data_IF_161399503910
#
_entry.id   IF_161399503910
#
_cell.length_a   1.000
_cell.length_b   1.000
_cell.length_c   1.000
_cell.angle_alpha   90.00
_cell.angle_beta   90.00
_cell.angle_gamma   90.00
#
_symmetry.space_group_name_H-M   'P 1'
#
loop_
_entity.id
_entity.type
_entity.pdbx_description
1 polymer ?
#
# COMPACT_ATOMS: atom_id res chain seq x y z
N UNK A 1 -16.82 -3.11 5.23
CA UNK A 1 -17.52 -2.66 6.39
C UNK A 1 -15.94 -2.41 7.10
N UNK A 2 -15.26 -1.07 7.36
CA UNK A 2 -14.22 -1.02 8.57
C UNK A 2 -14.24 0.24 9.17
N UNK A 3 -15.75 0.18 9.34
CA UNK A 3 -16.41 1.41 10.73
C UNK A 3 -16.20 1.34 11.84
N UNK A 4 -15.43 0.10 12.49
CA UNK A 4 -15.39 -0.24 13.93
C UNK A 4 -14.31 -0.84 14.21
N UNK A 5 -13.68 -1.18 15.68
CA UNK A 5 -12.53 -2.06 16.07
C UNK A 5 -12.27 -3.19 15.62
N UNK A 6 -13.85 -3.86 15.87
CA UNK A 6 -14.48 -5.68 15.18
C UNK A 6 -13.76 -5.56 13.46
N UNK A 7 -14.27 -4.55 12.74
CA UNK A 7 -14.31 -4.60 11.47
C UNK A 7 -12.90 -4.58 10.87
N UNK A 8 -12.18 -3.46 11.63
CA UNK A 8 -10.86 -3.82 11.31
C UNK A 8 -9.36 -5.03 11.59
N UNK A 9 -10.26 -5.18 12.72
CA UNK A 9 -9.23 -7.02 13.47
C UNK A 9 -9.69 -7.70 12.46
N UNK A 10 -11.31 -7.43 11.95
CA UNK A 10 -11.37 -8.83 10.84
C UNK A 10 -10.91 -8.78 9.46
N UNK A 11 -10.95 -7.83 8.96
CA UNK A 11 -10.43 -7.21 7.95
C UNK A 11 -8.77 -7.47 7.92
N UNK A 12 -7.82 -7.22 9.05
CA UNK A 12 -7.01 -7.51 9.11
C UNK A 12 -6.05 -9.06 9.60
N UNK A 13 -6.51 -9.70 10.29
CA UNK A 13 -6.77 -10.87 10.45
C UNK A 13 -6.61 -11.58 9.36
N UNK A 14 -7.76 -11.30 8.84
CA UNK A 14 -8.02 -12.54 7.79
C UNK A 14 -6.96 -12.30 5.93
N UNK A 15 -6.48 -11.21 6.82
CA UNK A 15 -4.81 -10.78 5.15
C UNK A 15 -3.65 -11.50 5.87
N UNK A 16 -3.88 -12.07 6.87
CA UNK A 16 -2.82 -12.70 7.39
C UNK A 16 -2.21 -14.43 6.63
N UNK A 17 -3.35 -14.37 6.18
CA UNK A 17 -3.04 -15.87 5.67
C UNK A 17 -2.43 -15.23 4.08
N UNK A 18 -3.37 -14.61 3.61
CA UNK A 18 -3.03 -14.36 2.50
C UNK A 18 -1.19 -13.68 2.08
N UNK A 19 -0.96 -13.14 3.48
CA UNK A 19 0.32 -12.48 3.19
C UNK A 19 1.79 -13.57 3.68
N UNK A 20 0.83 -14.35 4.74
CA UNK A 20 1.98 -15.95 4.77
C UNK A 20 2.18 -16.85 3.71
N UNK A 21 0.88 -16.83 2.83
CA UNK A 21 1.19 -17.71 1.67
C UNK A 21 1.83 -16.63 0.41
N UNK A 22 1.77 -15.34 0.14
CA UNK A 22 2.35 -14.63 -0.51
C UNK A 22 3.89 -14.62 -0.43
N UNK A 23 4.26 -14.74 0.75
CA UNK A 23 5.82 -14.86 1.61
C UNK A 23 6.36 -15.67 1.02
N UNK A 24 5.66 -17.22 1.40
CA UNK A 24 5.64 -18.34 0.86
C UNK A 24 6.50 -18.28 -0.22
N UNK A 25 5.94 -17.74 -1.42
CA UNK A 25 6.11 -17.97 -2.64
C UNK A 25 7.67 -17.01 -2.84
N UNK A 26 8.36 -16.48 -2.23
CA UNK A 26 9.29 -15.77 -2.30
C UNK A 26 10.29 -16.65 -2.44
N UNK A 27 11.58 -16.56 -3.63
CA UNK A 27 12.29 -17.02 -3.99
C UNK A 27 13.42 -16.20 -4.08
N UNK A 28 13.52 -15.09 -3.96
CA UNK A 28 14.76 -13.69 -4.09
C UNK A 28 14.29 -12.64 -2.80
N UNK A 29 15.24 -11.84 -2.55
CA UNK A 29 15.24 -11.13 -1.71
C UNK A 29 14.29 -10.01 -2.10
N UNK A 30 14.54 -9.66 -3.42
CA UNK A 30 13.70 -8.86 -4.13
C UNK A 30 12.52 -8.80 -4.19
N UNK A 31 11.84 -10.14 -4.10
CA UNK A 31 10.46 -10.10 -4.24
C UNK A 31 9.80 -9.92 -3.02
N UNK A 32 10.59 -10.04 -1.88
CA UNK A 32 9.89 -9.85 -0.38
C UNK A 32 9.29 -8.40 -0.32
N UNK A 33 9.81 -7.23 -1.09
CA UNK A 33 8.80 -5.95 -0.84
C UNK A 33 7.45 -6.19 -1.62
N UNK A 34 7.10 -6.74 -2.38
CA UNK A 34 6.07 -7.12 -3.27
C UNK A 34 5.51 -8.14 -2.72
N UNK A 35 6.01 -8.96 -1.99
CA UNK A 35 4.80 -10.09 -1.41
C UNK A 35 4.61 -9.72 0.12
N UNK A 36 5.31 -8.77 0.45
CA UNK A 36 5.10 -8.45 2.28
C UNK A 36 4.05 -7.30 1.84
N UNK A 37 3.42 -6.43 1.00
CA UNK A 37 2.09 -5.76 1.14
C UNK A 37 1.41 -6.41 1.44
N UNK A 38 0.46 -7.25 1.79
CA UNK A 38 -0.69 -7.75 2.51
C UNK A 38 -0.70 -8.26 3.81
N UNK A 39 1.29 -8.26 4.13
CA UNK A 39 1.60 -8.49 5.54
C UNK A 39 1.32 -6.66 6.41
N UNK A 40 1.93 -6.08 5.53
CA UNK A 40 1.71 -4.57 5.59
C UNK A 40 0.24 -3.77 5.58
N UNK A 41 -0.39 -4.34 4.64
CA UNK A 41 -2.08 -3.94 4.69
C UNK A 41 -2.74 -4.32 5.97
N UNK A 42 -2.47 -5.90 6.30
CA UNK A 42 -2.86 -6.15 7.56
C UNK A 42 -2.25 -5.54 8.96
N UNK A 43 -1.43 -5.09 8.85
CA UNK A 43 -0.94 -4.54 10.04
C UNK A 43 -1.32 -2.79 10.36
N UNK A 44 -1.11 -2.80 8.68
CA UNK A 44 -2.20 -1.29 8.67
C UNK A 44 -3.73 -1.06 9.21
N UNK A 45 -4.03 -1.97 9.09
CA UNK A 45 -5.98 -2.14 9.29
C UNK A 45 -5.77 -2.55 11.14
N UNK A 46 -4.80 -3.27 11.54
CA UNK A 46 -4.98 -3.55 13.32
C UNK A 46 -4.54 -2.71 13.87
N UNK A 47 -3.85 -1.38 12.89
CA UNK A 47 -3.14 0.05 14.13
C UNK A 47 -4.30 0.78 14.19
N UNK A 48 -5.26 0.91 12.69
CA UNK A 48 -6.42 1.74 12.68
C UNK A 48 -7.21 1.02 13.80
N UNK A 49 -7.53 -0.34 14.00
CA UNK A 49 -8.44 -0.54 15.06
C UNK A 49 -8.22 -0.09 16.39
N UNK A 50 -6.76 -0.12 17.07
CA UNK A 50 -6.14 0.81 18.12
C UNK A 50 -6.26 1.86 18.33
N UNK A 51 -6.60 2.76 17.24
CA UNK A 51 -6.96 4.12 16.81
C UNK A 51 -8.28 4.13 17.10
N UNK A 52 -8.93 3.79 16.64
CA UNK A 52 -10.41 3.46 17.29
C UNK A 52 -10.86 2.89 18.96
N UNK A 53 -10.07 1.95 19.34
CA UNK A 53 -10.32 1.53 20.99
C UNK A 53 -9.68 2.67 21.20
N UNK A 54 -8.65 3.16 21.12
CA UNK A 54 -8.28 5.01 21.67
C UNK A 54 -9.38 5.98 22.07
N UNK A 55 -10.31 5.57 20.50
CA UNK A 55 -11.21 7.02 20.26
C UNK A 55 -12.45 6.67 21.48
N UNK A 56 -13.26 5.33 22.08
CA UNK A 56 -13.95 4.57 22.59
C UNK A 56 -13.55 4.65 23.82
N UNK A 57 -12.36 4.99 24.68
CA UNK A 57 -11.35 5.14 25.80
C UNK A 57 -11.12 3.61 26.23
N UNK A 58 -11.08 2.79 25.42
CA UNK A 58 -10.49 1.12 25.62
C UNK A 58 -8.92 0.94 25.59
N UNK A 59 -8.29 1.90 25.26
CA UNK A 59 -6.57 1.80 25.53
C UNK A 59 -6.26 3.64 25.85
N UNK A 60 -4.88 3.46 26.33
CA UNK A 60 -4.65 4.96 26.78
C UNK A 60 -4.12 5.94 25.55
N UNK A 61 -4.40 7.24 26.17
CA UNK A 61 -4.25 7.73 25.00
C UNK A 61 -2.86 7.92 24.30
N UNK A 62 -1.52 7.51 25.42
CA UNK A 62 -0.34 7.20 24.57
C UNK A 62 -0.17 6.27 23.49
N UNK A 63 -1.12 4.86 24.03
CA UNK A 63 -1.32 4.37 22.99
C UNK A 63 -1.86 4.44 21.63
N UNK A 64 -3.40 5.32 21.42
CA UNK A 64 -3.76 6.12 20.56
C UNK A 64 -2.89 6.74 19.52
N UNK A 65 -2.20 8.17 20.68
CA UNK A 65 -1.43 8.86 19.70
C UNK A 65 -0.17 7.75 19.21
N UNK A 66 0.24 6.86 19.50
CA UNK A 66 1.29 5.76 19.08
C UNK A 66 0.77 4.72 17.80
N UNK A 67 -0.26 4.66 18.02
CA UNK A 67 -0.84 3.90 17.18
C UNK A 67 -1.68 4.86 15.42
N UNK A 68 -1.55 6.11 16.01
CA UNK A 68 -2.06 6.91 14.81
C UNK A 68 -1.25 7.30 14.30
N UNK A 69 0.13 7.68 14.63
CA UNK A 69 1.35 8.29 13.92
C UNK A 69 1.85 7.15 13.43
N UNK A 70 2.19 5.82 14.14
CA UNK A 70 2.04 4.38 12.99
C UNK A 70 1.40 4.53 11.62
N UNK A 71 -0.28 4.46 11.49
CA UNK A 71 -0.53 4.41 10.65
C UNK A 71 -0.49 5.39 9.76
N UNK A 72 -0.66 7.06 9.85
CA UNK A 72 -0.26 8.16 9.20
C UNK A 72 1.22 8.11 8.99
N UNK A 73 2.61 7.53 9.26
CA UNK A 73 4.15 7.18 8.93
C UNK A 73 3.46 5.79 7.68
N UNK A 74 2.99 4.97 8.28
CA UNK A 74 2.42 4.39 6.53
C UNK A 74 2.12 4.70 5.80
N UNK A 75 1.06 5.00 5.84
CA UNK A 75 0.31 5.31 4.65
C UNK A 75 1.27 6.34 3.75
N UNK A 76 1.71 7.72 4.50
CA UNK A 76 2.32 8.49 3.89
C UNK A 76 3.77 8.50 3.35
N UNK A 77 4.38 8.62 4.21
CA UNK A 77 5.82 8.49 3.77
C UNK A 77 5.96 7.08 3.69
N UNK A 78 5.98 5.88 4.18
CA UNK A 78 6.62 4.72 3.81
C UNK A 78 6.13 3.70 2.31
N UNK A 79 4.71 4.12 1.96
CA UNK A 79 4.02 4.04 0.66
C UNK A 79 4.30 4.48 -0.72
N UNK A 80 4.89 6.03 -0.77
CA UNK A 80 5.41 6.35 -1.89
C UNK A 80 6.83 5.66 -2.63
N UNK A 81 7.56 5.35 -1.13
CA UNK A 81 8.91 5.07 -1.70
C UNK A 81 8.65 3.24 -2.24
N UNK A 82 8.07 2.68 -1.28
CA UNK A 82 8.33 1.03 -0.99
C UNK A 82 7.41 0.19 -2.49
N UNK A 83 6.30 0.92 -3.01
CA UNK A 83 5.60 0.11 -4.06
C UNK A 83 6.43 0.57 -5.19
N UNK A 84 7.40 1.97 -5.96
CA UNK A 84 7.59 1.92 -6.65
C UNK A 84 9.14 1.02 -6.66
N UNK A 85 9.25 1.05 -5.50
CA UNK A 85 11.19 0.23 -5.32
C UNK A 85 10.56 -1.52 -5.44
N UNK A 86 9.35 -1.68 -4.72
CA UNK A 86 8.85 -3.42 -5.15
C UNK A 86 8.76 -3.51 -6.78
N UNK A 87 8.20 -2.67 -7.18
CA UNK A 87 7.42 -2.63 -8.80
C UNK A 87 8.96 -2.90 -9.34
N UNK A 88 10.49 -1.81 -9.31
CA UNK A 88 11.90 -1.83 -10.03
C UNK A 88 12.30 -3.03 -9.24
N UNK A 89 11.98 -3.92 -8.35
CA UNK A 89 13.23 -4.89 -7.67
C UNK A 89 12.04 -6.11 -8.24
N UNK A 90 11.10 -6.11 -8.38
CA UNK A 90 10.40 -7.09 -9.46
C UNK A 90 10.60 -7.07 -10.81
N UNK A 91 10.82 -5.59 -11.94
CA UNK A 91 11.24 -5.80 -13.05
C UNK A 91 12.41 -6.40 -13.22
N UNK A 92 12.74 -6.67 -14.80
CA UNK A 92 13.82 -7.06 -15.86
C UNK A 92 15.27 -6.07 -15.88
N UNK A 93 16.40 -6.10 -16.32
CA UNK A 93 16.99 -5.28 -15.89
C UNK A 93 17.22 -4.15 -16.42
N UNK A 94 16.47 -4.57 -18.26
CA UNK A 94 16.44 -3.80 -18.77
C UNK A 94 15.34 -2.94 -18.92
N UNK A 95 14.41 -3.45 -18.33
CA UNK A 95 12.79 -2.42 -18.12
C UNK A 95 13.19 -1.88 -16.75
N UNK A 96 14.16 -1.74 -15.67
CA UNK A 96 14.53 -0.64 -14.59
C UNK A 96 14.35 0.65 -14.80
N UNK A 97 14.71 0.85 -16.12
CA UNK A 97 14.86 2.69 -16.09
C UNK A 97 13.71 3.35 -16.63
N UNK A 98 12.20 2.61 -17.14
CA UNK A 98 11.41 2.98 -17.05
C UNK A 98 10.80 3.49 -15.81
N UNK A 99 11.33 2.57 -14.89
CA UNK A 99 10.08 2.42 -13.15
C UNK A 99 11.06 3.25 -12.17
N UNK A 100 12.51 3.40 -12.51
CA UNK A 100 13.75 4.62 -11.66
C UNK A 100 12.75 6.22 -11.36
N UNK A 101 12.50 6.82 -12.09
CA UNK A 101 11.75 7.80 -12.15
C UNK A 101 11.16 8.10 -11.26
N UNK A 102 10.26 6.82 -11.25
CA UNK A 102 8.72 7.01 -10.06
C UNK A 102 9.60 6.64 -8.66
N UNK A 103 10.81 5.83 -8.52
CA UNK A 103 10.90 5.43 -7.27
C UNK A 103 11.81 7.23 -6.83
N UNK A 104 12.56 7.38 -7.74
CA UNK A 104 13.10 9.12 -6.83
C UNK A 104 12.51 9.99 -6.55
N UNK A 105 10.73 10.16 -7.53
CA UNK A 105 9.75 11.23 -7.55
C UNK A 105 9.22 10.28 -6.14
N UNK A 106 8.86 9.01 -5.56
CA UNK A 106 8.44 8.39 -4.01
C UNK A 106 9.21 8.82 -2.82
N UNK A 107 10.34 8.60 -3.33
CA UNK A 107 11.48 8.80 -2.25
C UNK A 107 11.51 10.71 -1.84
N UNK A 108 11.36 11.61 -2.59
CA UNK A 108 11.38 13.14 -2.54
C UNK A 108 10.01 13.24 -2.01
N UNK A 109 8.75 12.94 -2.67
CA UNK A 109 7.65 12.46 -1.80
C UNK A 109 7.37 12.03 -0.21
N UNK A 110 8.22 11.14 0.15
CA UNK A 110 7.97 10.39 1.13
C UNK A 110 8.44 10.98 2.19
N UNK A 111 10.02 11.71 2.10
CA UNK A 111 10.71 12.45 2.75
C UNK A 111 9.92 14.04 2.91
N UNK A 112 8.98 14.39 2.02
CA UNK A 112 9.04 15.82 2.48
C UNK A 112 6.88 15.57 3.14
N UNK A 113 6.90 14.05 3.06
CA UNK A 113 5.18 13.91 3.84
C UNK A 113 5.95 13.33 5.02
N UNK A 114 7.03 12.72 5.10
CA UNK A 114 8.00 12.34 6.46
C UNK A 114 8.18 13.60 7.77
N UNK A 115 8.41 14.29 6.91
CA UNK A 115 8.64 16.15 7.44
C UNK A 115 7.80 16.87 7.76
N UNK A 116 6.07 16.63 7.24
CA UNK A 116 4.99 17.57 7.81
C UNK A 116 4.85 16.21 9.14
N UNK A 117 4.52 14.96 9.31
CA UNK A 117 3.99 14.23 9.75
C UNK A 117 4.75 14.47 11.30
N UNK A 118 6.16 14.52 11.08
CA UNK A 118 7.13 14.96 12.37
C UNK A 118 7.08 16.16 12.78
N UNK A 119 6.54 16.83 12.07
CA UNK A 119 6.84 18.19 12.71
C UNK A 119 5.37 18.92 13.08
N UNK A 120 4.63 18.59 12.09
CA UNK A 120 2.86 19.55 12.04
C UNK A 120 2.03 18.43 13.01
N UNK A 121 1.29 19.40 14.30
CA UNK A 121 0.27 18.43 14.59
C UNK A 121 -0.92 17.49 14.06
N UNK A 122 -0.54 16.11 14.79
CA UNK A 122 -1.37 15.39 14.12
C UNK A 122 -2.65 15.56 14.65
N UNK A 123 -4.09 15.85 14.08
CA UNK A 123 -5.27 15.87 14.67
C UNK A 123 -5.86 14.48 14.21
N UNK A 124 -6.31 13.99 15.02
CA UNK A 124 -6.83 12.73 14.55
C UNK A 124 -8.49 12.87 15.60
N UNK A 125 -9.86 12.59 14.70
CA UNK A 125 -11.18 13.01 14.10
C UNK A 125 -11.90 12.12 13.83
N UNK A 126 -12.72 12.03 14.84
CA UNK A 126 -13.61 10.66 14.35
C UNK A 126 -15.01 11.69 13.44
N UNK A 127 -15.33 10.87 12.63
CA UNK A 127 -16.30 11.64 11.67
C UNK A 127 -17.62 10.19 11.50
N UNK A 128 -18.62 10.43 11.66
CA UNK A 128 -19.83 9.13 11.72
C UNK A 128 -19.58 7.89 11.57
N UNK A 129 -18.84 7.52 10.26
CA UNK A 129 -18.25 6.42 10.01
C UNK A 129 -16.93 6.33 9.41
N UNK A 130 -15.75 7.22 10.00
CA UNK A 130 -14.05 7.62 9.48
C UNK A 130 -12.94 7.81 10.60
N UNK A 131 -12.50 6.90 10.78
CA UNK A 131 -11.38 8.35 11.62
C UNK A 131 -10.55 9.06 9.93
N UNK A 132 -10.78 10.28 10.84
CA UNK A 132 -9.63 11.70 9.73
C UNK A 132 -8.53 11.88 10.53
N UNK A 133 -7.47 11.82 9.84
CA UNK A 133 -6.16 12.15 9.98
C UNK A 133 -6.06 13.47 9.67
N UNK A 134 -5.57 14.87 10.16
CA UNK A 134 -5.40 16.00 9.39
C UNK A 134 -4.03 16.05 10.36
N UNK A 135 -2.91 16.44 8.91
CA UNK A 135 -1.66 16.74 8.96
C UNK A 135 -1.86 18.19 8.22
N UNK A 136 -0.61 19.06 8.80
CA UNK A 136 -0.64 20.54 8.25
C UNK A 136 0.36 20.35 7.05
N UNK A 137 -0.61 20.01 6.21
CA UNK A 137 -0.15 19.79 4.60
C UNK A 137 -0.32 20.87 3.98
N UNK A 138 0.97 21.69 3.44
CA UNK A 138 0.50 22.58 2.35
C UNK A 138 0.28 22.27 0.92
N UNK A 139 -0.64 23.06 0.08
CA UNK A 139 -0.79 22.36 -1.29
C UNK A 139 -0.83 21.29 -1.64
N UNK A 140 -2.29 20.55 -0.45
CA UNK A 140 -2.17 19.32 -0.73
C UNK A 140 -2.57 18.49 -2.09
N UNK A 141 -3.27 19.11 -2.74
CA UNK A 141 -4.02 18.44 -3.99
C UNK A 141 -2.55 18.54 -4.71
N UNK A 142 -1.31 19.14 -4.97
CA UNK A 142 0.24 19.02 -5.84
C UNK A 142 0.83 17.70 -5.18
N UNK A 143 0.68 17.67 -3.85
CA UNK A 143 1.16 16.40 -3.29
C UNK A 143 0.65 14.99 -3.14
N UNK A 144 -0.48 15.14 -3.39
CA UNK A 144 -1.66 14.35 -3.87
C UNK A 144 -1.42 13.94 -5.31
N UNK A 145 -1.54 14.39 -6.20
CA UNK A 145 -0.90 14.06 -7.28
C UNK A 145 0.50 13.25 -7.90
N UNK A 146 1.29 14.49 -7.19
CA UNK A 146 2.70 13.11 -6.97
C UNK A 146 2.79 11.94 -6.28
N UNK A 147 1.83 11.67 -5.25
CA UNK A 147 1.79 10.52 -4.76
C UNK A 147 1.67 9.91 -5.25
N UNK A 148 0.07 9.71 -6.12
CA UNK A 148 -0.26 9.38 -6.84
C UNK A 148 -0.05 8.29 -8.25
N UNK A 149 0.41 9.70 -8.66
CA UNK A 149 2.14 8.98 -9.68
C UNK A 149 3.33 8.39 -9.31
N UNK A 150 3.81 8.72 -7.83
CA UNK A 150 4.83 7.38 -7.65
C UNK A 150 4.05 6.52 -7.28
N UNK A 151 3.32 5.99 -6.78
CA UNK A 151 2.46 4.84 -6.09
C UNK A 151 2.12 4.28 -7.31
N UNK A 152 1.67 4.65 -8.28
CA UNK A 152 0.32 4.02 -9.50
C UNK A 152 1.39 3.86 -10.52
N UNK A 153 2.19 5.09 -11.09
CA UNK A 153 2.61 5.28 -12.35
C UNK A 153 3.31 3.66 -12.46
N UNK A 154 4.09 3.56 -11.69
CA UNK A 154 5.37 2.31 -12.10
C UNK A 154 4.75 0.81 -12.10
N UNK A 155 3.68 0.71 -11.37
CA UNK A 155 3.10 -0.60 -11.72
C UNK A 155 2.10 -0.62 -12.96
N UNK A 156 1.22 0.74 -13.46
CA UNK A 156 0.56 1.20 -14.48
C UNK A 156 1.94 0.72 -15.83
N UNK A 157 2.94 0.74 -15.46
CA UNK A 157 4.11 0.81 -16.42
C UNK A 157 5.04 -0.57 -16.72
N UNK A 158 4.76 -1.19 -15.50
CA UNK A 158 5.31 -2.50 -15.50
C UNK A 158 4.98 -3.57 -16.85
N UNK A 159 5.97 -4.37 -16.78
CA UNK A 159 5.77 -5.12 -18.14
C UNK A 159 4.84 -6.47 -17.63
N UNK A 160 4.62 -6.40 -16.48
CA UNK A 160 3.53 -7.91 -15.91
C UNK A 160 2.13 -7.24 -15.82
N UNK A 161 0.93 -7.74 -16.47
CA UNK A 161 -0.32 -7.90 -16.34
C UNK A 161 -0.61 -7.66 -15.06
N UNK A 162 -0.62 -8.62 -14.38
CA UNK A 162 -0.85 -8.35 -12.95
C UNK A 162 -0.31 -7.69 -12.02
N UNK A 163 0.54 -6.95 -12.33
CA UNK A 163 0.95 -5.68 -11.53
C UNK A 163 0.45 -4.61 -12.32
N UNK A 164 0.15 -4.58 -13.40
CA UNK A 164 -1.13 -3.16 -14.20
C UNK A 164 -2.01 -3.52 -13.37
N UNK A 165 -2.61 -4.73 -13.40
CA UNK A 165 -4.08 -4.76 -12.87
C UNK A 165 -3.79 -4.15 -11.23
N UNK A 166 -2.81 -4.85 -10.44
CA UNK A 166 -2.45 -3.94 -9.30
C UNK A 166 -3.02 -2.68 -9.05
N UNK A 167 -1.76 -1.83 -10.36
CA UNK A 167 -1.75 -0.23 -10.31
C UNK A 167 -3.33 0.45 -10.83
N UNK A 168 -4.05 -0.29 -12.04
CA UNK A 168 -5.39 -0.23 -12.18
C UNK A 168 -6.36 0.11 -11.41
N UNK A 169 -6.62 -0.81 -10.36
CA UNK A 169 -7.36 -1.26 -9.25
C UNK A 169 -6.96 -0.31 -8.20
N UNK A 170 -5.80 0.32 -7.87
CA UNK A 170 -5.19 1.23 -7.31
C UNK A 170 -5.52 2.81 -7.89
N UNK A 171 -5.74 2.88 -8.90
CA UNK A 171 -6.30 4.38 -9.92
C UNK A 171 -7.81 4.49 -9.39
N UNK A 172 -8.07 3.40 -9.58
CA UNK A 172 -10.02 3.28 -9.39
C UNK A 172 -10.31 3.75 -8.24
N UNK A 173 -9.52 2.71 -7.21
CA UNK A 173 -9.78 2.88 -5.76
C UNK A 173 -9.70 4.63 -5.27
N UNK A 174 -8.75 4.94 -5.48
CA UNK A 174 -8.28 6.15 -5.69
C UNK A 174 -9.54 7.33 -5.96
N UNK A 175 -9.83 6.95 -6.99
CA UNK A 175 -10.63 7.90 -8.20
C UNK A 175 -12.14 7.97 -7.38
N UNK A 176 -12.24 6.91 -6.92
CA UNK A 176 -13.58 6.80 -6.32
C UNK A 176 -13.61 7.18 -4.82
N UNK A 177 -12.63 6.68 -4.37
CA UNK A 177 -12.61 7.89 -3.51
C UNK A 177 -12.58 9.40 -3.14
N UNK A 178 -12.18 10.07 -4.33
CA UNK A 178 -11.84 11.03 -4.80
C UNK A 178 -13.02 11.99 -5.26
N UNK A 179 -14.10 10.99 -5.82
CA UNK A 179 -15.43 11.04 -6.69
C UNK A 179 -16.73 11.37 -4.93
N UNK A 180 -16.00 10.05 -4.20
CA UNK A 180 -17.57 9.60 -3.30
C UNK A 180 -17.56 10.80 -2.02
N UNK A 181 -16.14 11.56 -1.62
CA UNK A 181 -16.39 12.19 -0.53
C UNK A 181 -17.07 11.92 0.78
N UNK A 182 -17.94 10.83 0.87
CA UNK A 182 -19.14 10.93 1.77
C UNK A 182 -18.66 9.24 2.67
N UNK A 183 -18.88 9.49 3.74
CA UNK A 183 -19.10 8.08 4.74
C UNK A 183 -18.42 6.74 4.11
N UNK A 184 -17.77 6.69 3.28
CA UNK A 184 -17.30 4.97 2.75
C UNK A 184 -16.34 4.69 2.61
N UNK A 185 -15.05 5.62 2.91
CA UNK A 185 -13.64 5.93 2.87
C UNK A 185 -12.96 4.60 3.45
N UNK A 186 -13.19 4.28 4.37
CA UNK A 186 -12.50 3.19 5.18
C UNK A 186 -13.10 1.43 4.55
N UNK A 187 -14.10 1.39 4.30
CA UNK A 187 -14.87 0.45 3.80
C UNK A 187 -14.55 0.45 2.72
N UNK A 188 -14.46 1.18 1.42
CA UNK A 188 -13.70 0.96 0.52
C UNK A 188 -12.14 0.43 0.29
N UNK A 189 -11.26 1.15 1.80
CA UNK A 189 -10.18 0.84 1.34
C UNK A 189 -9.72 -0.69 1.76
N UNK A 190 -10.35 -1.64 2.82
CA UNK A 190 -10.32 -2.55 3.32
C UNK A 190 -10.88 -3.36 2.33
N UNK A 191 -11.74 -3.20 1.07
CA UNK A 191 -11.88 -4.07 0.12
C UNK A 191 -10.78 -4.25 -0.71
N UNK A 192 -10.35 -2.65 -1.19
CA UNK A 192 -9.43 -2.27 -2.12
C UNK A 192 -8.53 -3.34 -1.21
N UNK A 193 -7.38 -3.07 -0.37
CA UNK A 193 -6.18 -3.54 0.24
C UNK A 193 -6.80 -5.52 0.09
N UNK A 194 -8.03 -6.27 0.26
CA UNK A 194 -8.27 -7.48 0.02
C UNK A 194 -8.14 -8.04 -1.60
N UNK A 195 -8.28 -7.12 -2.48
CA UNK A 195 -8.57 -7.42 -3.73
C UNK A 195 -6.70 -6.97 -4.08
N UNK A 196 -6.19 -5.91 -3.57
CA UNK A 196 -4.88 -6.04 -3.80
C UNK A 196 -3.85 -7.54 -3.19
N UNK A 197 -4.26 -7.23 -2.32
CA UNK A 197 -3.69 -8.44 -1.66
C UNK A 197 -3.41 -10.06 -2.48
N UNK A 198 -4.99 -10.35 -2.27
CA UNK A 198 -5.32 -11.34 -3.88
C UNK A 198 -4.44 -11.00 -5.07
N UNK A 199 -4.37 -10.05 -6.08
CA UNK A 199 -3.39 -9.70 -6.87
C UNK A 199 -1.98 -10.29 -6.42
N UNK A 200 -1.61 -9.72 -5.17
CA UNK A 200 -0.38 -9.91 -4.79
C UNK A 200 0.36 -11.56 -5.00
N UNK A 201 -0.55 -11.87 -4.48
CA UNK A 201 -0.69 -13.34 -4.07
C UNK A 201 -0.59 -14.10 -5.49
N UNK A 202 -2.21 -14.30 -6.49
CA UNK A 202 -2.01 -14.59 -7.78
C UNK A 202 -0.58 -14.28 -8.66
N UNK A 203 -0.15 -12.85 -8.27
CA UNK A 203 1.36 -12.37 -9.09
C UNK A 203 2.44 -13.40 -8.21
N UNK A 204 2.34 -14.05 -7.19
CA UNK A 204 3.52 -14.60 -6.79
C UNK A 204 3.32 -16.33 -7.00
N UNK A 205 2.28 -16.92 -6.76
CA UNK A 205 1.76 -17.90 -7.50
C UNK A 205 2.31 -18.38 -8.94
N UNK A 206 1.88 -17.30 -9.80
CA UNK A 206 1.74 -17.51 -11.37
C UNK A 206 3.78 -17.59 -11.41
N UNK A 207 4.57 -16.47 -10.69
CA UNK A 207 5.76 -16.44 -10.77
C UNK A 207 6.30 -18.03 -10.73
N UNK A 208 6.00 -18.86 -10.10
CA UNK A 208 6.63 -19.89 -9.13
C UNK A 208 6.55 -21.07 -10.29
N UNK A 209 5.63 -20.34 -11.83
CA UNK A 209 5.18 -21.29 -12.36
C UNK A 209 6.74 -21.10 -13.98
N UNK A 210 7.81 -19.97 -13.08
CA UNK A 210 8.29 -19.07 -13.89
C UNK A 210 9.54 -19.86 -14.35
N UNK A 211 10.82 -21.03 -15.02
CA UNK A 211 11.94 -20.97 -14.94
C UNK A 211 12.60 -20.24 -14.28
N UNK A 212 13.86 -20.46 -13.28
CA UNK A 212 14.44 -19.58 -12.54
C UNK A 212 15.72 -18.65 -13.21
N UNK A 213 16.18 -18.62 -14.70
CA UNK A 213 16.45 -17.70 -15.35
C UNK A 213 15.70 -16.63 -16.13
N UNK A 214 14.48 -16.95 -15.83
CA UNK A 214 13.61 -15.75 -16.11
C UNK A 214 13.18 -15.29 -14.77
N UNK A 215 13.10 -15.71 -13.78
CA UNK A 215 12.77 -15.12 -12.63
C UNK A 215 14.25 -14.35 -12.64
N UNK A 216 14.98 -14.25 -12.35
CA UNK A 216 17.04 -13.33 -12.14
C UNK A 216 16.66 -12.80 -13.28
N UNK A 217 16.52 -12.59 -14.61
CA UNK A 217 17.20 -11.68 -15.69
C UNK A 217 15.97 -10.97 -16.28
N UNK A 218 14.78 -11.66 -16.05
CA UNK A 218 13.15 -11.48 -16.35
C UNK A 218 13.28 -11.24 -17.72
N UNK A 219 13.28 -12.16 -18.39
CA UNK A 219 13.63 -12.61 -19.85
C UNK A 219 11.65 -13.02 -20.02
N UNK A 220 11.44 -12.55 -20.97
CA UNK A 220 10.02 -13.27 -22.03
C UNK A 220 9.98 -14.81 -22.07
N UNK A 221 9.09 -15.49 -21.56
CA UNK A 221 9.10 -17.03 -21.92
C UNK A 221 9.25 -16.95 -23.70
N UNK A 222 10.10 -17.75 -24.16
CA UNK A 222 10.49 -17.88 -25.87
C UNK A 222 9.29 -18.68 -26.13
N UNK A 223 8.70 -18.69 -27.19
CA UNK A 223 7.73 -19.44 -27.48
C UNK A 223 8.17 -20.69 -27.80
N UNK A 224 7.99 -21.99 -26.92
CA UNK A 224 8.38 -23.57 -27.83
C UNK A 224 7.84 -23.59 -28.60
N UNK A 225 8.63 -23.87 -29.80
CA UNK A 225 8.76 -24.30 -30.87
C UNK A 225 7.72 -25.73 -30.90
#
# INVERSE_FOLDING_TARGET
>A
MCFSVEADVVAGVALLPVAALSLREVRHVREVPFAALPLLFAIHQLTEALVWAGLDGDVSANVQKTAALAYVLFAFPVLPTLVPTAVLLLEPRGARLRVAPFVALGLVVSAYLAYVVLRGPLVVEEHDHAVVYRIGLEHGMFWAVLYILATVGPALLSGYPSIVAFGALNLVGLSLVALVYQEAFASLWCVLAALLSVLVLLHMRLRRRLPDPHRLHGQPLEPVG
#
